data_IF_475731072257
#
_entry.id   IF_475731072257
#
_cell.length_a   1.000
_cell.length_b   1.000
_cell.length_c   1.000
_cell.angle_alpha   90.00
_cell.angle_beta   90.00
_cell.angle_gamma   90.00
#
_symmetry.space_group_name_H-M   'P 1'
#
loop_
_entity.id
_entity.type
_entity.pdbx_description
1 polymer ?
#
# COMPACT_ATOMS: atom_id res chain seq x y z
N UNK A 1 29.27 -2.97 4.20
CA UNK A 1 30.53 -4.31 4.84
C UNK A 1 31.29 -4.72 3.22
N UNK A 2 32.22 -3.88 3.05
CA UNK A 2 33.01 -4.20 2.63
C UNK A 2 33.16 -5.96 1.83
N UNK A 3 33.44 -6.75 2.71
CA UNK A 3 34.01 -8.16 2.83
C UNK A 3 32.40 -8.76 1.83
N UNK A 4 31.33 -8.65 2.11
CA UNK A 4 30.21 -9.03 1.67
C UNK A 4 30.16 -8.64 -0.03
N UNK A 5 30.61 -7.20 -0.83
CA UNK A 5 30.56 -7.40 -2.17
C UNK A 5 31.83 -7.96 -2.63
N UNK A 6 33.03 -7.70 -2.06
CA UNK A 6 34.41 -8.32 -2.23
C UNK A 6 33.85 -10.16 -2.58
N UNK A 7 32.63 -10.60 -1.83
CA UNK A 7 32.38 -12.55 -2.05
C UNK A 7 31.62 -12.35 -3.45
N UNK A 8 30.60 -11.12 -2.93
CA UNK A 8 29.63 -10.90 -4.53
C UNK A 8 30.72 -10.86 -6.06
N UNK A 9 31.35 -9.91 -6.11
CA UNK A 9 32.39 -9.97 -7.27
C UNK A 9 32.35 -11.13 -7.31
N UNK A 10 33.37 -11.45 -6.54
CA UNK A 10 34.37 -12.98 -6.92
C UNK A 10 33.32 -14.36 -7.33
N UNK A 11 32.48 -13.75 -6.89
CA UNK A 11 31.23 -14.90 -7.35
C UNK A 11 30.95 -14.56 -9.09
N UNK A 12 30.32 -13.47 -8.85
CA UNK A 12 30.69 -12.66 -10.12
C UNK A 12 31.25 -13.12 -11.15
N UNK A 13 32.72 -12.99 -10.98
CA UNK A 13 33.72 -12.84 -12.09
C UNK A 13 34.35 -14.58 -12.25
N UNK A 14 33.65 -15.20 -11.11
CA UNK A 14 33.85 -16.72 -11.00
C UNK A 14 33.16 -17.78 -12.33
N UNK A 15 31.80 -17.15 -12.51
CA UNK A 15 31.08 -17.39 -13.48
C UNK A 15 30.94 -16.82 -14.78
N UNK A 16 32.07 -15.46 -15.02
CA UNK A 16 31.69 -14.86 -15.99
C UNK A 16 30.70 -13.93 -16.65
N UNK A 17 29.95 -13.56 -15.55
CA UNK A 17 29.07 -12.66 -15.43
C UNK A 17 29.04 -11.55 -15.36
N UNK A 18 29.15 -10.54 -16.51
CA UNK A 18 29.47 -9.16 -17.22
C UNK A 18 28.60 -8.05 -16.90
N UNK A 19 26.98 -9.19 -17.01
CA UNK A 19 25.76 -7.83 -16.69
C UNK A 19 25.22 -8.41 -15.55
N UNK A 20 24.49 -7.50 -14.78
CA UNK A 20 23.59 -8.13 -13.50
C UNK A 20 22.16 -7.47 -13.42
N UNK A 21 21.21 -7.86 -13.64
CA UNK A 21 19.78 -7.37 -13.49
C UNK A 21 19.27 -7.88 -12.49
N UNK A 22 18.68 -6.90 -11.23
CA UNK A 22 18.41 -6.77 -10.39
C UNK A 22 16.63 -6.68 -10.29
N UNK A 23 15.47 -7.52 -10.24
CA UNK A 23 14.01 -7.03 -9.91
C UNK A 23 13.89 -6.51 -8.44
N UNK A 24 13.23 -5.68 -8.17
CA UNK A 24 12.87 -5.22 -7.02
C UNK A 24 12.29 -4.19 -6.65
N UNK A 25 11.94 -3.78 -5.30
CA UNK A 25 11.39 -2.64 -4.49
C UNK A 25 12.60 -1.81 -4.17
N UNK A 26 12.77 -0.81 -3.61
CA UNK A 26 13.27 0.35 -3.61
C UNK A 26 14.53 -0.24 -2.27
N UNK A 27 14.78 -1.02 -1.59
CA UNK A 27 16.05 -2.04 -1.32
C UNK A 27 16.78 -2.57 -2.04
N UNK A 28 16.33 -2.70 -3.53
CA UNK A 28 16.86 -3.53 -4.23
C UNK A 28 17.35 -2.58 -5.23
N UNK A 29 16.56 -1.42 -5.20
CA UNK A 29 17.45 -0.13 -5.91
C UNK A 29 18.10 0.49 -5.33
N UNK A 30 18.58 0.45 -4.21
CA UNK A 30 19.48 1.13 -2.99
C UNK A 30 20.55 -0.23 -3.62
N UNK A 31 20.54 -1.37 -2.92
CA UNK A 31 21.67 -2.61 -3.54
C UNK A 31 22.17 -2.27 -4.56
N UNK A 32 21.27 -2.15 -6.01
CA UNK A 32 21.71 -1.97 -6.83
C UNK A 32 22.89 -0.96 -7.25
N UNK A 33 22.44 0.22 -6.31
CA UNK A 33 23.23 1.63 -6.61
C UNK A 33 24.63 1.12 -5.78
N UNK A 34 24.74 0.47 -4.74
CA UNK A 34 25.64 0.67 -3.90
C UNK A 34 26.75 -0.85 -4.62
N UNK A 35 26.12 -1.86 -5.29
CA UNK A 35 26.73 -2.66 -5.97
C UNK A 35 28.14 -1.90 -7.54
N UNK A 36 26.98 -1.12 -8.08
CA UNK A 36 27.43 -0.19 -9.14
C UNK A 36 28.39 0.89 -8.34
N UNK A 37 28.47 1.73 -7.27
CA UNK A 37 29.15 2.30 -6.84
C UNK A 37 30.34 1.55 -6.33
N UNK A 38 30.25 0.32 -5.55
CA UNK A 38 31.25 -0.64 -5.53
C UNK A 38 32.38 -1.06 -7.18
N UNK A 39 31.32 -1.50 -7.48
CA UNK A 39 31.72 -1.90 -9.33
C UNK A 39 32.98 -0.88 -9.68
N UNK A 40 32.73 0.48 -9.45
CA UNK A 40 33.43 2.03 -10.30
C UNK A 40 34.46 1.60 -9.39
N UNK A 41 34.60 1.90 -7.90
CA UNK A 41 35.76 1.90 -6.97
C UNK A 41 36.75 0.56 -6.81
N UNK A 42 36.62 -0.28 -7.87
CA UNK A 42 37.23 -1.86 -7.97
C UNK A 42 37.63 -1.63 -9.54
N UNK A 43 37.25 -0.79 -10.46
CA UNK A 43 37.38 -0.77 -11.45
C UNK A 43 37.05 -1.96 -12.39
N UNK A 44 35.69 -2.50 -11.81
CA UNK A 44 35.53 -3.58 -12.54
C UNK A 44 34.80 -3.23 -13.84
N UNK A 45 34.61 -4.63 -14.62
CA UNK A 45 33.57 -4.00 -16.10
C UNK A 45 32.50 -4.74 -15.52
N UNK A 46 32.23 -5.14 -14.57
CA UNK A 46 30.25 -5.78 -14.83
C UNK A 46 29.92 -4.89 -14.22
N UNK A 47 28.31 -4.46 -15.00
CA UNK A 47 27.42 -3.82 -15.12
C UNK A 47 26.54 -3.94 -14.08
N UNK A 48 25.75 -3.38 -13.48
CA UNK A 48 24.54 -3.56 -12.86
C UNK A 48 23.46 -2.86 -12.99
N UNK A 49 21.93 -3.35 -13.40
CA UNK A 49 20.82 -2.72 -13.82
C UNK A 49 19.67 -3.06 -13.14
N UNK A 50 19.26 -2.07 -12.34
CA UNK A 50 17.62 -2.06 -11.60
C UNK A 50 16.58 -2.40 -12.30
N UNK A 51 15.85 -3.44 -12.18
CA UNK A 51 14.49 -3.02 -13.00
C UNK A 51 13.20 -2.83 -11.80
N UNK A 52 12.92 -2.13 -11.59
CA UNK A 52 11.94 -1.24 -10.52
C UNK A 52 10.74 -2.21 -10.71
N UNK A 53 10.07 -2.34 -9.66
CA UNK A 53 8.66 -2.66 -9.15
C UNK A 53 7.95 -2.32 -7.93
N UNK A 54 6.82 -2.01 -7.95
CA UNK A 54 6.36 -1.93 -6.51
C UNK A 54 4.91 -1.42 -6.62
N UNK A 55 3.69 -2.22 -6.05
CA UNK A 55 2.30 -2.03 -6.31
C UNK A 55 2.25 -0.66 -5.36
N UNK A 56 2.82 0.32 -4.95
CA UNK A 56 2.42 1.17 -4.59
C UNK A 56 2.47 2.81 -5.42
N UNK A 57 3.16 2.51 -6.58
CA UNK A 57 2.91 3.37 -7.67
C UNK A 57 3.72 4.77 -7.56
N UNK A 58 4.89 4.88 -6.85
CA UNK A 58 5.63 5.90 -5.83
C UNK A 58 6.57 6.09 -6.60
N UNK A 59 7.26 5.56 -7.51
CA UNK A 59 8.58 5.61 -8.29
C UNK A 59 8.67 6.86 -9.18
N UNK A 60 9.57 7.94 -9.10
CA UNK A 60 9.54 9.09 -9.80
C UNK A 60 9.80 9.08 -11.34
N UNK A 61 9.02 10.04 -12.12
CA UNK A 61 9.64 9.80 -13.16
C UNK A 61 8.22 8.75 -14.25
N UNK A 62 7.77 8.25 -13.45
CA UNK A 62 7.29 6.89 -13.59
C UNK A 62 5.70 7.09 -13.50
N UNK A 63 4.81 6.45 -14.87
CA UNK A 63 3.40 6.50 -14.67
C UNK A 63 2.80 5.45 -14.17
N UNK A 64 3.20 4.37 -14.43
CA UNK A 64 2.93 3.13 -14.29
C UNK A 64 3.81 1.93 -13.40
N UNK A 65 3.95 1.86 -12.43
CA UNK A 65 4.99 0.59 -11.92
C UNK A 65 4.37 -0.43 -12.40
N UNK A 66 5.28 -1.82 -12.18
CA UNK A 66 4.66 -2.74 -12.63
C UNK A 66 3.68 -3.13 -11.40
N UNK A 67 2.99 -3.75 -11.17
CA UNK A 67 2.13 -4.79 -10.02
C UNK A 67 1.25 -3.73 -9.60
N UNK A 68 0.96 -2.38 -10.11
CA UNK A 68 -0.12 -1.46 -8.94
C UNK A 68 -1.11 -1.91 -9.91
N UNK A 69 -1.54 -1.84 -11.09
CA UNK A 69 -2.42 -2.36 -12.18
C UNK A 69 -3.28 -3.33 -11.05
N UNK A 70 -2.43 -4.34 -11.06
CA UNK A 70 -3.06 -5.92 -10.64
C UNK A 70 -3.80 -5.46 -9.08
N UNK A 71 -3.22 -4.83 -8.37
CA UNK A 71 -3.17 -4.20 -7.02
C UNK A 71 -4.46 -3.39 -6.83
N UNK A 72 -4.74 -2.43 -7.81
CA UNK A 72 -5.36 -1.85 -7.96
C UNK A 72 -7.30 -1.97 -8.45
N UNK A 73 -7.08 -3.02 -9.09
CA UNK A 73 -7.35 -4.04 -9.84
C UNK A 73 -8.48 -4.85 -8.79
N UNK A 74 -7.73 -5.39 -7.73
CA UNK A 74 -8.08 -6.48 -6.99
C UNK A 74 -8.64 -5.56 -5.29
N UNK A 75 -8.00 -4.46 -5.43
CA UNK A 75 -8.85 -3.61 -3.75
C UNK A 75 -9.85 -3.43 -5.01
N UNK A 76 -10.47 -2.42 -5.92
CA UNK A 76 -11.82 -1.65 -6.53
C UNK A 76 -12.66 -3.00 -6.71
N UNK A 77 -12.24 -4.69 -7.09
CA UNK A 77 -12.86 -5.48 -7.16
C UNK A 77 -13.29 -6.01 -5.45
N UNK A 78 -12.41 -6.14 -4.71
CA UNK A 78 -13.01 -6.73 -3.24
C UNK A 78 -13.81 -5.80 -2.59
N UNK A 79 -13.49 -4.22 -2.88
CA UNK A 79 -14.63 -3.29 -1.97
C UNK A 79 -15.56 -3.94 -2.87
N UNK A 80 -16.07 -3.86 -3.92
CA UNK A 80 -17.21 -3.85 -4.69
C UNK A 80 -18.03 -5.03 -4.10
N UNK A 81 -16.80 -6.46 -3.58
CA UNK A 81 -18.19 -7.41 -3.23
C UNK A 81 -18.12 -6.74 -1.77
N UNK A 82 -17.38 -6.60 -1.10
CA UNK A 82 -17.43 -6.12 0.48
C UNK A 82 -18.55 -5.13 0.82
N UNK A 83 -19.10 -4.01 -0.40
CA UNK A 83 -20.15 -3.02 -0.52
C UNK A 83 -21.14 -4.08 -0.12
N UNK A 84 -21.73 -5.32 -1.12
CA UNK A 84 -22.68 -5.97 -0.79
C UNK A 84 -23.03 -6.70 0.56
N UNK A 85 -22.12 -6.74 1.39
CA UNK A 85 -22.03 -7.21 2.37
C UNK A 85 -22.46 -6.19 3.51
N UNK A 86 -21.70 -5.24 3.10
CA UNK A 86 -22.17 -4.01 4.43
C UNK A 86 -23.74 -3.64 3.99
N UNK A 87 -24.60 -3.17 2.39
CA UNK A 87 -25.42 -2.96 2.48
C UNK A 87 -26.63 -3.38 3.28
N UNK A 88 -26.21 -4.75 3.46
CA UNK A 88 -27.31 -5.58 4.07
C UNK A 88 -27.80 -5.43 5.53
N UNK A 89 -27.08 -4.22 5.91
CA UNK A 89 -27.37 -3.91 7.62
C UNK A 89 -28.64 -3.14 7.93
N UNK A 90 -29.73 -3.19 8.82
CA UNK A 90 -30.72 -2.15 8.69
C UNK A 90 -30.27 -1.16 9.75
N UNK A 91 -29.62 -1.30 10.55
CA UNK A 91 -28.95 -0.60 11.53
C UNK A 91 -27.38 0.21 11.75
N UNK A 92 -27.40 1.25 12.08
CA UNK A 92 -26.04 1.98 12.00
C UNK A 92 -25.08 1.33 11.89
N UNK A 93 -23.55 1.31 11.11
CA UNK A 93 -22.86 0.47 10.93
C UNK A 93 -21.82 1.14 10.00
N UNK A 94 -20.07 0.96 10.74
CA UNK A 94 -18.99 1.60 9.74
C UNK A 94 -18.31 0.27 9.18
N UNK A 95 -17.75 0.41 8.13
CA UNK A 95 -16.75 -0.77 7.28
C UNK A 95 -15.78 0.22 7.56
N UNK A 96 -14.29 -0.06 7.77
CA UNK A 96 -13.06 0.46 7.79
C UNK A 96 -12.48 -0.51 6.90
N UNK A 97 -11.69 0.08 5.55
CA UNK A 97 -10.81 -0.48 5.08
C UNK A 97 -9.26 -0.38 4.81
N UNK A 98 -8.36 -0.92 5.30
CA UNK A 98 -7.03 -0.70 5.10
C UNK A 98 -6.64 -1.66 4.16
N UNK A 99 -5.80 -0.56 3.38
CA UNK A 99 -4.89 -0.27 2.10
C UNK A 99 -3.37 -0.02 2.27
N UNK A 100 -2.46 -1.29 1.85
CA UNK A 100 -1.24 -0.64 1.25
C UNK A 100 -0.70 0.51 0.92
N UNK A 101 0.63 1.14 0.83
CA UNK A 101 0.58 2.51 0.73
C UNK A 101 0.67 3.35 1.62
N UNK A 102 2.26 3.36 1.81
CA UNK A 102 2.95 4.04 2.96
C UNK A 102 3.02 5.82 2.69
N UNK A 103 3.49 6.06 1.74
CA UNK A 103 3.92 7.16 1.34
C UNK A 103 3.22 7.83 0.08
N UNK A 104 2.43 6.80 -0.75
CA UNK A 104 1.66 7.14 -1.41
C UNK A 104 0.05 6.34 -2.07
N UNK A 105 -0.51 7.15 -1.98
CA UNK A 105 -1.80 7.25 -1.87
C UNK A 105 -2.71 6.26 -3.21
N UNK A 106 -2.05 5.50 -3.72
CA UNK A 106 -2.55 5.19 -5.61
C UNK A 106 -3.32 3.89 -5.01
N UNK A 107 -3.13 3.51 -4.03
CA UNK A 107 -4.01 2.00 -3.88
C UNK A 107 -5.28 2.20 -3.03
N UNK A 108 -5.36 3.51 -1.89
CA UNK A 108 -6.36 3.59 -1.26
C UNK A 108 -7.16 4.49 -2.37
N UNK A 109 -6.42 5.73 -3.41
CA UNK A 109 -7.42 6.15 -4.52
C UNK A 109 -8.38 4.65 -5.16
N UNK A 110 -7.60 3.86 -5.67
CA UNK A 110 -7.86 2.91 -6.54
C UNK A 110 -9.57 2.45 -5.82
N UNK A 111 -9.91 2.52 -4.25
CA UNK A 111 -11.05 2.22 -3.91
C UNK A 111 -12.04 2.93 -4.44
N UNK A 112 -11.59 4.16 -5.12
CA UNK A 112 -12.77 5.14 -5.84
C UNK A 112 -13.51 4.35 -6.86
N UNK A 113 -13.00 3.50 -7.85
CA UNK A 113 -13.25 2.46 -8.77
C UNK A 113 -13.73 1.48 -8.44
N UNK A 114 -14.50 1.01 -6.99
CA UNK A 114 -15.36 0.81 -6.85
C UNK A 114 -16.71 0.80 -6.88
N UNK A 115 -16.73 2.37 -6.79
CA UNK A 115 -17.69 3.14 -7.39
C UNK A 115 -18.59 2.93 -8.66
N UNK A 116 -19.90 2.67 -8.80
CA UNK A 116 -20.53 2.55 -10.04
C UNK A 116 -21.95 3.27 -10.12
N UNK A 117 -23.14 3.64 -10.75
CA UNK A 117 -23.96 3.41 -10.90
C UNK A 117 -25.31 2.63 -9.63
N UNK A 118 -24.93 1.61 -9.76
CA UNK A 118 -25.70 1.18 -8.30
C UNK A 118 -24.27 0.74 -7.29
N UNK A 119 -23.55 1.42 -6.61
CA UNK A 119 -22.42 1.75 -5.75
C UNK A 119 -21.98 2.56 -5.25
N UNK A 120 -22.10 3.40 -4.18
CA UNK A 120 -21.53 4.42 -3.87
C UNK A 120 -19.79 4.50 -3.20
N UNK A 121 -20.35 3.28 -2.38
CA UNK A 121 -19.31 2.98 -1.78
C UNK A 121 -17.79 2.57 -2.28
N UNK A 122 -16.45 2.94 -1.37
CA UNK A 122 -16.45 3.68 0.04
C UNK A 122 -17.27 5.21 -0.15
N UNK A 123 -17.63 5.32 0.95
CA UNK A 123 -17.94 7.17 0.43
C UNK A 123 -16.66 8.07 0.76
N UNK A 124 -15.93 7.73 1.81
CA UNK A 124 -14.78 8.34 2.86
C UNK A 124 -13.69 7.79 2.16
N UNK A 125 -12.67 8.20 1.75
CA UNK A 125 -11.30 8.29 1.51
C UNK A 125 -9.90 8.47 1.94
N UNK A 126 -9.30 8.27 2.48
CA UNK A 126 -8.02 9.18 3.62
C UNK A 126 -6.67 8.59 2.81
N UNK A 127 -6.01 9.35 2.58
CA UNK A 127 -5.08 9.35 1.75
C UNK A 127 -3.61 9.39 2.60
N UNK A 128 -2.69 9.03 2.49
CA UNK A 128 -1.21 9.64 3.48
C UNK A 128 -0.82 10.45 2.83
N UNK A 129 -1.26 10.87 1.88
CA UNK A 129 -0.36 12.50 1.73
C UNK A 129 -1.54 13.85 2.17
N UNK A 130 -2.32 13.44 2.85
CA UNK A 130 -2.69 14.48 3.63
C UNK A 130 -3.21 14.25 4.97
N UNK A 131 -2.57 15.10 6.02
CA UNK A 131 -2.78 14.83 7.39
C UNK A 131 -4.16 14.88 7.86
N UNK A 132 -4.48 13.58 8.82
CA UNK A 132 -5.37 12.89 9.47
C UNK A 132 -5.80 13.73 10.47
N UNK A 133 -6.68 14.07 10.64
CA UNK A 133 -7.70 14.62 12.05
C UNK A 133 -8.69 13.78 12.30
N UNK A 134 -8.61 13.35 13.55
CA UNK A 134 -9.43 12.37 14.54
C UNK A 134 -10.99 12.74 14.68
N UNK A 135 -10.99 14.24 14.81
CA UNK A 135 -12.26 15.00 15.20
C UNK A 135 -12.86 15.10 13.85
N UNK A 136 -12.28 15.23 12.44
CA UNK A 136 -13.09 15.39 11.27
C UNK A 136 -13.14 14.34 10.90
N UNK A 137 -12.60 13.04 11.32
CA UNK A 137 -12.70 11.44 10.41
C UNK A 137 -14.16 11.45 11.19
N UNK A 138 -14.44 11.56 12.61
CA UNK A 138 -15.65 11.35 13.32
C UNK A 138 -16.84 12.52 12.84
N UNK A 139 -16.56 13.50 12.57
CA UNK A 139 -17.91 14.37 12.05
C UNK A 139 -18.12 13.80 10.72
N UNK A 140 -17.06 13.40 9.64
CA UNK A 140 -16.96 12.85 8.16
C UNK A 140 -18.01 11.58 8.46
N UNK A 141 -17.99 10.89 9.15
CA UNK A 141 -18.57 9.13 9.41
C UNK A 141 -20.00 9.30 9.96
N UNK A 142 -20.50 10.56 10.97
CA UNK A 142 -21.15 11.08 10.98
C UNK A 142 -22.68 11.40 10.26
N UNK A 143 -21.74 12.61 9.29
CA UNK A 143 -22.33 13.24 8.29
C UNK A 143 -23.05 11.61 6.80
N UNK A 144 -21.71 11.05 6.82
CA UNK A 144 -22.68 10.56 5.83
C UNK A 144 -23.40 9.00 6.74
N UNK A 145 -23.23 8.83 7.82
CA UNK A 145 -24.39 8.22 8.73
C UNK A 145 -25.79 8.76 8.35
N UNK A 146 -25.86 10.39 8.42
CA UNK A 146 -27.36 11.09 8.47
C UNK A 146 -27.98 10.54 6.60
N UNK A 147 -26.92 9.84 5.70
CA UNK A 147 -27.47 9.41 4.72
C UNK A 147 -27.96 8.10 4.12
N UNK A 148 -27.06 7.48 4.91
CA UNK A 148 -27.12 5.95 4.90
C UNK A 148 -26.79 5.31 6.34
N UNK A 149 -27.71 4.59 6.65
CA UNK A 149 -27.08 3.30 8.00
C UNK A 149 -26.24 2.81 7.60
N UNK A 150 -25.18 2.91 6.36
CA UNK A 150 -23.61 1.83 6.07
C UNK A 150 -22.61 2.74 5.65
N UNK A 151 -21.91 2.99 5.74
CA UNK A 151 -20.74 3.93 6.23
C UNK A 151 -19.48 3.22 5.85
N UNK A 152 -19.24 2.85 4.68
CA UNK A 152 -17.76 2.36 3.92
C UNK A 152 -16.56 3.25 3.86
N UNK A 153 -15.04 3.15 4.77
CA UNK A 153 -14.22 4.09 4.73
C UNK A 153 -12.76 3.27 4.04
N UNK A 154 -12.44 3.77 3.21
CA UNK A 154 -11.19 3.12 2.82
C UNK A 154 -10.12 4.59 3.41
N UNK A 155 -8.67 3.55 3.68
CA UNK A 155 -7.68 4.33 4.52
C UNK A 155 -6.77 3.56 3.88
N UNK A 156 -5.17 4.46 3.74
CA UNK A 156 -3.95 4.06 4.12
C UNK A 156 -3.60 3.68 5.30
N UNK A 157 -2.98 2.78 5.40
CA UNK A 157 -2.10 2.29 6.18
C UNK A 157 -0.90 3.22 6.34
N UNK A 158 -0.52 4.13 5.80
CA UNK A 158 -0.26 5.39 6.22
C UNK A 158 -0.79 6.63 6.62
N UNK A 159 -1.70 6.71 6.95
CA UNK A 159 -2.16 8.05 6.97
C UNK A 159 -1.61 8.60 8.72
N UNK A 160 -1.05 9.63 8.40
CA UNK A 160 -0.65 10.43 9.36
C UNK A 160 -1.18 11.61 10.29
N UNK A 161 -0.76 11.93 11.68
CA UNK A 161 -1.61 13.12 11.56
C UNK A 161 -0.32 14.75 11.47
N UNK A 162 -1.16 16.19 11.68
CA UNK A 162 0.08 17.17 11.65
C UNK A 162 1.20 17.31 12.06
N UNK A 163 1.21 16.17 13.15
CA UNK A 163 2.97 16.21 13.72
C UNK A 163 3.99 15.04 12.88
N UNK A 164 3.28 14.20 12.00
CA UNK A 164 3.79 13.04 11.17
C UNK A 164 3.84 12.11 11.69
N UNK A 165 2.79 11.26 13.21
CA UNK A 165 2.94 10.22 13.69
C UNK A 165 1.98 9.87 13.28
N UNK A 166 1.95 8.51 13.05
CA UNK A 166 1.33 7.34 11.91
C UNK A 166 -0.08 7.01 13.26
N UNK A 167 -1.29 7.18 12.44
CA UNK A 167 -2.72 6.63 13.35
C UNK A 167 -2.25 4.84 13.25
N UNK A 168 -1.21 4.62 13.87
CA UNK A 168 -1.44 3.24 13.82
C UNK A 168 -1.36 2.80 15.58
N UNK A 169 -1.42 1.27 15.92
CA UNK A 169 -2.10 0.59 17.12
C UNK A 169 -0.82 0.72 17.75
N UNK A 170 0.35 1.41 17.64
CA UNK A 170 1.77 2.00 18.62
C UNK A 170 2.59 0.39 18.31
N UNK A 171 2.76 -0.24 17.60
CA UNK A 171 3.72 -1.31 17.66
C UNK A 171 4.91 -1.27 16.65
N UNK A 172 6.55 -0.92 17.26
CA UNK A 172 7.39 -1.28 16.73
C UNK A 172 7.51 -2.45 16.40
N UNK A 173 8.47 -2.63 15.36
CA UNK A 173 9.32 -4.94 15.20
C UNK A 173 10.45 -4.08 15.96
N UNK A 174 11.12 -5.70 16.54
CA UNK A 174 12.14 -6.07 17.23
C UNK A 174 13.47 -5.26 16.02
N UNK A 175 13.83 -4.45 15.34
CA UNK A 175 14.49 -3.77 14.44
C UNK A 175 14.42 -2.20 14.83
N UNK A 176 13.10 -1.98 15.35
CA UNK A 176 13.27 -0.56 15.84
C UNK A 176 12.03 0.84 14.78
N UNK A 177 11.55 -0.51 13.56
CA UNK A 177 10.65 0.22 12.46
C UNK A 177 9.22 0.29 12.97
N UNK A 178 8.52 1.53 12.78
CA UNK A 178 7.46 1.14 13.38
C UNK A 178 6.75 0.88 12.59
N UNK A 179 5.72 -0.93 13.10
CA UNK A 179 4.89 -2.07 12.03
C UNK A 179 3.99 -0.90 11.64
N UNK A 180 3.97 -0.52 10.70
CA UNK A 180 2.62 -0.28 9.57
C UNK A 180 1.59 -0.65 9.78
N UNK A 181 0.33 -0.77 9.61
CA UNK A 181 -0.59 -1.07 10.08
C UNK A 181 -1.43 -1.24 10.95
N UNK A 182 -2.68 -1.42 11.16
CA UNK A 182 -3.55 -1.01 12.30
C UNK A 182 -3.80 0.38 12.64
N UNK A 183 -4.17 0.91 11.31
CA UNK A 183 -4.64 2.20 11.12
C UNK A 183 -6.34 2.24 11.43
N UNK A 184 -6.69 0.76 10.43
CA UNK A 184 -8.38 0.68 10.26
C UNK A 184 -8.44 0.15 11.61
N UNK A 185 -8.11 -0.41 12.28
CA UNK A 185 -8.09 -0.92 14.08
C UNK A 185 -8.16 0.10 14.99
N UNK A 186 -7.33 1.11 14.87
CA UNK A 186 -7.62 2.13 15.53
C UNK A 186 -8.77 3.12 15.54
N UNK A 187 -8.92 3.15 14.57
CA UNK A 187 -10.05 4.21 13.90
C UNK A 187 -11.28 3.05 14.04
N UNK A 188 -11.56 2.02 14.52
CA UNK A 188 -12.69 1.06 14.53
C UNK A 188 -12.84 1.45 16.31
N UNK A 189 -11.95 1.16 17.19
CA UNK A 189 -11.86 1.58 18.33
C UNK A 189 -12.41 3.14 18.74
N UNK A 190 -12.02 4.04 17.93
CA UNK A 190 -12.33 5.36 17.58
C UNK A 190 -14.15 5.57 17.49
N UNK A 191 -14.46 5.07 16.74
CA UNK A 191 -15.51 5.04 15.83
C UNK A 191 -17.35 4.32 17.21
N UNK A 192 -16.51 3.18 17.78
CA UNK A 192 -17.04 2.28 18.22
C UNK A 192 -17.10 3.33 20.08
N UNK A 193 -16.00 3.95 20.18
CA UNK A 193 -15.89 5.04 21.67
C UNK A 193 -16.70 6.14 21.50
N UNK A 194 -16.88 6.57 20.32
CA UNK A 194 -17.33 8.25 20.00
C UNK A 194 -18.57 8.16 19.61
N UNK A 195 -18.65 7.64 18.68
CA UNK A 195 -20.36 6.98 18.57
C UNK A 195 -21.31 5.87 19.44
N UNK A 196 -20.64 4.66 19.64
CA UNK A 196 -21.68 3.54 20.17
C UNK A 196 -22.21 2.85 19.32
N UNK A 197 -21.74 3.34 18.05
CA UNK A 197 -22.75 1.96 16.91
C UNK A 197 -21.67 1.19 16.54
N UNK A 198 -22.07 0.03 15.47
CA UNK A 198 -21.57 -1.14 14.91
C UNK A 198 -20.27 -0.33 14.22
N UNK A 199 -19.08 -1.17 14.22
CA UNK A 199 -17.58 -0.96 13.60
C UNK A 199 -16.91 -2.10 13.10
N UNK A 200 -16.75 -2.31 12.43
CA UNK A 200 -15.28 -3.33 11.86
C UNK A 200 -14.46 -2.57 11.62
N UNK A 201 -13.05 -3.18 11.46
CA UNK A 201 -12.26 -3.61 9.79
C UNK A 201 -11.90 -4.56 9.51
N UNK A 202 -11.68 -4.02 8.51
CA UNK A 202 -10.66 -5.16 7.17
C UNK A 202 -9.55 -4.72 6.84
N UNK A 203 -8.42 -5.41 7.07
CA UNK A 203 -6.88 -5.34 6.42
C UNK A 203 -7.10 -6.06 5.29
N UNK A 204 -6.82 -5.94 4.17
CA UNK A 204 -6.61 -6.20 3.05
C UNK A 204 -5.21 -6.92 3.07
N UNK A 205 -4.03 -6.65 3.62
CA UNK A 205 -2.60 -6.30 3.53
C UNK A 205 -2.48 -7.19 2.18
N UNK A 206 -1.23 -8.42 2.58
CA UNK A 206 -0.71 -9.50 1.74
C UNK A 206 -1.33 -9.71 0.46
N UNK A 207 -3.15 -9.79 0.56
CA UNK A 207 -4.08 -10.00 -0.03
C UNK A 207 -3.99 -9.32 -1.86
N UNK A 208 -3.32 -7.92 -1.43
CA UNK A 208 -3.24 -6.92 -3.10
C UNK A 208 -2.20 -6.91 -3.90
N UNK A 209 -1.08 -7.58 -2.92
CA UNK A 209 -0.11 -8.13 -4.11
C UNK A 209 0.16 -9.24 -4.54
N UNK A 210 -0.94 -10.67 -4.14
CA UNK A 210 -0.65 -11.96 -4.23
C UNK A 210 -1.57 -12.33 -5.34
N UNK A 211 -2.54 -11.42 -5.72
CA UNK A 211 -4.26 -12.72 -6.45
C UNK A 211 -3.78 -12.75 -7.40
N UNK A 212 -3.01 -13.50 -8.43
CA UNK A 212 -2.39 -13.34 -9.82
C UNK A 212 -3.80 -13.55 -10.65
N UNK A 213 -4.51 -14.65 -10.33
CA UNK A 213 -5.98 -14.58 -10.52
C UNK A 213 -7.01 -12.78 -10.87
N UNK A 214 -6.23 -11.85 -10.42
CA UNK A 214 -7.03 -10.62 -11.03
C UNK A 214 -5.69 -9.73 -11.46
N UNK A 215 -4.98 -10.51 -12.16
CA UNK A 215 -3.68 -9.95 -12.79
C UNK A 215 -4.19 -8.70 -14.51
N UNK A 216 -3.60 -7.87 -13.84
CA UNK A 216 -4.26 -6.45 -14.97
C UNK A 216 -3.65 -6.91 -16.66
N UNK A 217 -3.80 -6.42 -17.95
CA UNK A 217 -3.27 -6.79 -18.77
C UNK A 217 -1.99 -5.98 -19.13
N UNK A 218 -2.51 -5.12 -18.27
CA UNK A 218 -1.09 -3.72 -18.42
C UNK A 218 0.15 -4.79 -17.66
N UNK A 219 0.29 -5.09 -16.82
CA UNK A 219 1.35 -5.94 -15.64
C UNK A 219 1.54 -7.19 -16.65
N UNK A 220 0.72 -7.30 -16.84
CA UNK A 220 1.38 -8.98 -17.84
C UNK A 220 1.94 -8.74 -19.17
N UNK A 221 1.73 -7.86 -19.92
CA UNK A 221 2.14 -7.58 -21.08
C UNK A 221 3.55 -6.83 -20.59
N UNK A 222 4.10 -5.93 -19.44
CA UNK A 222 4.87 -5.12 -19.13
C UNK A 222 6.00 -6.62 -18.69
N UNK A 223 5.88 -7.38 -18.49
CA UNK A 223 6.54 -8.74 -17.88
C UNK A 223 6.81 -9.59 -18.69
N UNK A 224 6.32 -9.31 -20.25
CA UNK A 224 7.06 -9.80 -21.72
C UNK A 224 8.03 -9.46 -22.08
#
# INVERSE_FOLDING_TARGET
>A
DSRLYEKIFAILDKNNIGMFFYIGGNDSMDTVNKLSAYAKSISSDIRFAGIPKSIDNDLPHTDHTPGYGSAAKYIAASIAEMAHDVKIYDIPCVTIIELMGRNAGWLTGAAALARSEYNELPQLIYLPEVDFDKDEFIEDVKNELKKSNCVMVAVSEGIHDSDGNYINAGTSDTFGHDQLGGAAKTLEFLVKEKLHIKCRSVEINIMQRCAAHMAAGTDIREAY
#
